data_IF_572682385500
#
_entry.id   IF_572682385500
#
_cell.length_a   1.000
_cell.length_b   1.000
_cell.length_c   1.000
_cell.angle_alpha   90.00
_cell.angle_beta   90.00
_cell.angle_gamma   90.00
#
_symmetry.space_group_name_H-M   'P 1'
#
loop_
_entity.id
_entity.type
_entity.pdbx_description
1 polymer ?
#
# COMPACT_ATOMS: atom_id res chain seq x y z
N UNK A 1 -7.35 11.36 -6.25
CA UNK A 1 -7.31 10.33 -7.02
C UNK A 1 -8.54 9.34 -6.36
N UNK A 2 -9.32 8.84 -7.54
CA UNK A 2 -10.51 7.86 -7.31
C UNK A 2 -10.74 7.69 -9.06
N UNK A 3 -10.58 6.74 -9.92
CA UNK A 3 -11.55 6.45 -10.61
C UNK A 3 -12.12 5.27 -9.98
N UNK A 4 -12.96 4.80 -9.48
CA UNK A 4 -14.49 4.44 -9.25
C UNK A 4 -15.53 5.20 -9.10
N UNK A 5 -15.90 4.73 -10.50
CA UNK A 5 -17.33 6.04 -10.80
C UNK A 5 -18.27 5.21 -9.55
N UNK A 6 -18.42 6.08 -8.40
CA UNK A 6 -19.39 5.62 -7.43
C UNK A 6 -19.77 7.24 -6.50
N UNK A 7 -20.67 7.68 -6.86
CA UNK A 7 -21.26 8.93 -6.11
C UNK A 7 -22.51 7.88 -4.95
N UNK A 8 -21.87 8.23 -3.99
CA UNK A 8 -22.83 8.02 -2.65
C UNK A 8 -24.25 7.06 -2.29
N UNK A 9 -23.88 6.48 -1.40
CA UNK A 9 -25.59 6.28 -0.67
C UNK A 9 -25.13 6.27 1.05
N UNK A 10 -26.39 6.50 1.53
CA UNK A 10 -26.02 7.09 2.90
C UNK A 10 -27.09 5.42 3.80
N UNK A 11 -25.88 5.49 4.82
CA UNK A 11 -26.52 4.18 5.64
C UNK A 11 -27.22 5.14 7.09
N UNK A 12 -28.96 4.67 6.98
CA UNK A 12 -29.52 4.28 8.15
C UNK A 12 -30.89 3.46 8.07
N UNK A 13 -30.95 2.24 7.75
CA UNK A 13 -31.95 1.72 7.52
C UNK A 13 -33.15 1.71 6.25
N UNK A 14 -31.87 2.35 4.85
CA UNK A 14 -32.26 1.92 3.70
C UNK A 14 -31.81 2.18 2.47
N UNK A 15 -30.91 1.14 2.16
CA UNK A 15 -29.55 0.95 1.60
C UNK A 15 -29.23 1.18 -0.17
N UNK A 16 -28.20 1.77 -0.21
CA UNK A 16 -27.27 1.21 -1.39
C UNK A 16 -26.22 1.02 -1.09
N UNK A 17 -25.37 0.41 -1.65
CA UNK A 17 -23.62 0.27 -1.60
C UNK A 17 -22.93 0.22 -2.43
N UNK A 18 -21.60 1.36 -2.17
CA UNK A 18 -20.59 1.49 -3.03
C UNK A 18 -19.58 1.51 -2.36
N UNK A 19 -18.72 1.04 -2.17
CA UNK A 19 -17.50 0.39 -1.92
C UNK A 19 -17.42 -0.31 -0.39
N UNK A 20 -16.39 -1.23 -0.64
CA UNK A 20 -15.35 -1.84 0.27
C UNK A 20 -14.70 -0.95 1.60
N UNK A 21 -15.62 -0.38 2.14
CA UNK A 21 -15.13 0.07 3.39
C UNK A 21 -15.55 -1.14 4.75
N UNK A 22 -14.42 -0.70 5.50
CA UNK A 22 -14.42 -1.73 6.98
C UNK A 22 -14.73 -1.00 8.41
N UNK A 23 -15.49 0.11 8.02
CA UNK A 23 -15.65 0.58 9.14
C UNK A 23 -17.18 0.88 8.58
N UNK A 24 -18.12 -0.02 9.34
CA UNK A 24 -19.68 0.40 9.44
C UNK A 24 -19.72 1.65 10.79
N UNK A 25 -20.10 2.76 10.46
CA UNK A 25 -20.36 3.53 12.00
C UNK A 25 -21.28 2.89 13.28
N UNK A 26 -22.30 2.19 12.91
CA UNK A 26 -22.70 1.26 12.95
C UNK A 26 -22.72 0.09 13.48
N UNK A 27 -21.51 -0.32 14.73
CA UNK A 27 -21.89 -1.75 14.94
C UNK A 27 -22.39 -2.54 15.06
N UNK A 28 -23.75 -1.84 16.00
CA UNK A 28 -24.83 -2.68 16.55
C UNK A 28 -25.80 -2.62 15.58
N UNK A 29 -26.03 -2.31 14.40
CA UNK A 29 -26.32 -2.14 13.47
C UNK A 29 -27.17 -4.15 13.34
N UNK A 30 -28.91 -4.66 12.93
CA UNK A 30 -28.73 -5.55 12.98
C UNK A 30 -28.63 -6.77 12.06
N UNK A 31 -27.85 -5.94 11.04
CA UNK A 31 -27.46 -6.07 9.32
C UNK A 31 -26.02 -6.31 9.56
N UNK A 32 -24.82 -5.86 10.81
CA UNK A 32 -23.89 -5.57 10.69
C UNK A 32 -23.14 -6.52 9.96
N UNK A 33 -23.74 -7.81 10.37
CA UNK A 33 -22.91 -9.00 9.92
C UNK A 33 -23.11 -9.81 8.40
N UNK A 34 -24.27 -9.35 7.50
CA UNK A 34 -24.57 -9.83 6.54
C UNK A 34 -23.71 -8.86 5.75
N UNK A 35 -23.92 -7.10 5.42
CA UNK A 35 -23.44 -6.68 5.23
C UNK A 35 -21.39 -6.34 5.30
N UNK A 36 -21.35 -6.66 6.65
CA UNK A 36 -20.00 -7.20 6.49
C UNK A 36 -19.27 -8.78 5.76
N UNK A 37 -20.19 -9.61 5.39
CA UNK A 37 -20.10 -10.81 4.70
C UNK A 37 -20.09 -10.23 3.49
N UNK A 38 -20.92 -9.50 2.74
CA UNK A 38 -21.42 -9.10 1.38
C UNK A 38 -20.10 -8.11 1.11
N UNK A 39 -19.61 -7.30 1.95
CA UNK A 39 -18.22 -7.13 1.36
C UNK A 39 -17.40 -7.67 1.48
N UNK A 40 -17.45 -9.11 1.45
CA UNK A 40 -16.13 -10.01 2.04
C UNK A 40 -15.16 -9.49 2.71
N UNK A 41 -15.27 -9.25 3.74
CA UNK A 41 -14.49 -8.82 4.83
C UNK A 41 -14.64 -9.32 6.08
N UNK A 42 -13.96 -9.61 7.01
CA UNK A 42 -14.26 -10.48 8.61
C UNK A 42 -14.28 -9.43 9.14
N UNK A 43 -14.99 -9.33 10.82
CA UNK A 43 -14.94 -8.73 11.18
C UNK A 43 -13.79 -8.54 12.40
N UNK A 44 -13.03 -9.65 12.38
CA UNK A 44 -11.71 -9.36 12.81
C UNK A 44 -10.77 -8.91 12.27
N UNK A 45 -10.73 -8.87 11.34
CA UNK A 45 -9.47 -8.07 10.25
C UNK A 45 -9.77 -6.60 9.83
N UNK A 46 -10.24 -6.13 10.75
CA UNK A 46 -10.12 -4.63 10.95
C UNK A 46 -9.67 -4.40 12.53
N UNK A 47 -8.86 -4.05 12.50
CA UNK A 47 -7.70 -3.88 13.40
C UNK A 47 -6.02 -4.93 13.55
N UNK A 48 -6.23 -6.05 12.76
CA UNK A 48 -5.17 -6.96 12.41
C UNK A 48 -3.95 -6.28 10.98
N UNK A 49 -4.45 -5.15 10.95
CA UNK A 49 -3.43 -4.22 9.61
C UNK A 49 -2.26 -3.91 10.02
N UNK A 50 -1.06 -4.44 9.02
CA UNK A 50 -0.06 -4.17 9.48
C UNK A 50 0.50 -2.66 8.85
N UNK A 51 -0.80 -2.05 8.32
CA UNK A 51 -0.11 -0.44 7.49
C UNK A 51 -1.21 0.36 7.91
N UNK A 52 -0.66 1.81 7.90
CA UNK A 52 -1.72 2.75 8.34
C UNK A 52 -2.76 3.38 7.65
N UNK A 53 -4.07 2.91 7.60
CA UNK A 53 -4.92 3.51 7.00
C UNK A 53 -5.06 5.13 6.66
N UNK A 54 -5.29 5.21 5.55
CA UNK A 54 -5.16 6.72 5.26
C UNK A 54 -6.44 7.18 6.08
N UNK A 55 -6.66 8.44 6.20
CA UNK A 55 -7.43 9.40 6.95
C UNK A 55 -8.72 9.61 5.77
N UNK A 56 -9.56 9.90 6.13
CA UNK A 56 -11.05 9.65 5.25
C UNK A 56 -10.49 10.79 3.78
N UNK A 57 -10.62 9.48 2.34
CA UNK A 57 -9.98 9.93 1.39
C UNK A 57 -10.69 11.70 0.86
N UNK A 58 -9.96 12.16 0.55
CA UNK A 58 -10.13 13.57 -0.23
C UNK A 58 -10.52 13.16 -1.61
N UNK A 59 -11.22 14.02 -2.79
CA UNK A 59 -11.65 14.04 -3.98
C UNK A 59 -10.19 15.13 -4.48
N UNK A 60 -9.64 14.67 -5.24
CA UNK A 60 -8.50 15.27 -5.80
C UNK A 60 -9.44 15.98 -6.93
N UNK A 61 -8.67 17.19 -7.86
CA UNK A 61 -9.44 17.86 -8.89
C UNK A 61 -8.79 17.37 -10.03
N UNK A 62 -7.81 16.89 -9.88
CA UNK A 62 -7.05 16.67 -11.65
C UNK A 62 -5.97 15.61 -10.86
N UNK A 63 -5.57 14.64 -12.28
CA UNK A 63 -4.28 13.95 -11.50
C UNK A 63 -3.32 14.58 -11.75
N UNK A 64 -2.97 15.38 -12.48
CA UNK A 64 -1.92 16.58 -12.74
C UNK A 64 -1.52 17.16 -11.40
N UNK A 65 -2.14 17.35 -10.51
CA UNK A 65 -2.21 17.72 -9.18
C UNK A 65 -2.21 16.95 -8.38
N UNK A 66 -2.54 15.86 -8.42
CA UNK A 66 -2.49 14.89 -7.43
C UNK A 66 -0.98 14.36 -7.73
N UNK A 67 -0.46 14.04 -8.65
CA UNK A 67 1.04 14.18 -9.51
C UNK A 67 2.32 14.79 -8.61
N UNK A 68 1.95 16.08 -8.63
CA UNK A 68 2.51 17.29 -8.50
C UNK A 68 2.75 17.44 -7.17
N UNK A 69 1.35 16.67 -5.96
CA UNK A 69 1.98 17.14 -4.63
C UNK A 69 2.32 15.87 -4.36
N UNK A 70 2.36 14.65 -4.76
CA UNK A 70 2.98 13.34 -4.56
C UNK A 70 4.88 13.83 -4.83
N UNK A 71 4.84 14.07 -6.10
CA UNK A 71 6.00 14.71 -6.39
C UNK A 71 6.72 15.57 -5.60
N UNK A 72 5.90 15.92 -4.91
CA UNK A 72 6.35 17.44 -4.09
C UNK A 72 7.10 17.09 -2.56
N UNK A 73 6.01 15.93 -2.16
CA UNK A 73 6.02 15.62 -1.29
C UNK A 73 7.80 14.97 -0.99
N UNK A 74 7.72 14.12 -1.65
CA UNK A 74 8.85 13.25 -2.54
C UNK A 74 10.20 13.86 -2.17
N UNK A 75 10.28 15.03 -2.92
CA UNK A 75 10.85 16.01 -3.34
C UNK A 75 11.02 16.82 -2.21
N UNK A 76 10.45 17.00 -1.26
CA UNK A 76 11.00 18.03 0.05
C UNK A 76 11.58 16.65 0.80
N UNK A 77 11.43 15.53 0.94
CA UNK A 77 11.98 14.85 1.88
C UNK A 77 12.65 13.63 1.82
N UNK A 78 13.13 13.68 0.15
CA UNK A 78 14.22 12.73 0.09
C UNK A 78 15.20 13.63 -1.22
N UNK A 79 16.41 13.43 -0.57
CA UNK A 79 17.15 13.70 -1.82
C UNK A 79 17.58 12.82 -2.79
N UNK A 80 18.08 12.79 -3.87
CA UNK A 80 18.13 12.07 -5.25
C UNK A 80 19.19 12.77 -6.09
N UNK A 81 19.90 12.29 -6.44
CA UNK A 81 21.10 12.69 -7.40
C UNK A 81 20.57 13.61 -8.58
N UNK A 82 19.56 12.88 -9.31
CA UNK A 82 19.19 12.68 -11.08
C UNK A 82 18.04 13.09 -10.51
N UNK A 83 17.54 14.01 -11.33
CA UNK A 83 15.64 14.84 -10.97
C UNK A 83 15.15 13.49 -11.49
N UNK A 84 15.43 13.10 -12.50
CA UNK A 84 14.38 11.83 -13.65
C UNK A 84 13.86 10.71 -12.07
N UNK A 85 14.48 10.87 -11.08
CA UNK A 85 14.40 9.44 -10.40
C UNK A 85 13.00 10.20 -8.97
N UNK A 86 13.07 11.18 -9.46
CA UNK A 86 11.47 12.16 -8.53
C UNK A 86 10.17 11.58 -9.60
N UNK A 87 10.60 11.46 -10.70
CA UNK A 87 9.47 11.74 -11.39
C UNK A 87 9.11 9.56 -11.51
N UNK A 88 9.99 8.87 -11.04
CA UNK A 88 10.12 7.47 -10.77
C UNK A 88 9.56 7.19 -10.05
N UNK A 89 9.39 7.71 -8.62
CA UNK A 89 9.38 7.25 -7.24
C UNK A 89 7.74 7.58 -7.22
N UNK A 90 7.65 8.89 -7.79
CA UNK A 90 5.94 9.62 -7.69
C UNK A 90 5.43 8.66 -8.27
N UNK A 91 5.88 8.08 -9.89
CA UNK A 91 4.87 7.26 -10.49
C UNK A 91 4.81 6.20 -10.10
N UNK A 92 5.44 5.10 -9.58
CA UNK A 92 5.88 4.12 -8.56
C UNK A 92 4.56 4.29 -7.36
N UNK A 93 5.08 5.27 -6.94
CA UNK A 93 3.89 5.52 -5.77
C UNK A 93 2.30 5.01 -6.04
N UNK A 94 1.65 6.22 -7.07
CA UNK A 94 0.95 6.01 -7.85
C UNK A 94 0.51 4.72 -8.29
N UNK A 95 1.27 4.29 -9.04
CA UNK A 95 0.88 2.65 -9.75
C UNK A 95 0.96 1.53 -7.99
N UNK A 96 1.45 1.78 -7.21
CA UNK A 96 0.87 0.57 -5.64
C UNK A 96 -0.47 0.92 -5.84
N UNK A 97 -1.01 1.72 -5.86
CA UNK A 97 -2.61 2.12 -5.68
C UNK A 97 -3.66 1.29 -6.82
N UNK A 98 -2.84 1.39 -8.39
CA UNK A 98 -3.00 0.67 -9.67
C UNK A 98 -2.46 -0.55 -9.95
N UNK A 99 -1.84 -1.26 -9.19
CA UNK A 99 -1.13 -2.50 -9.06
C UNK A 99 -1.72 -3.79 -10.17
N UNK A 100 -3.11 -3.53 -9.90
CA UNK A 100 -3.85 -4.64 -10.18
C UNK A 100 -4.46 -4.03 -12.08
N UNK A 101 -4.35 -3.24 -12.16
CA UNK A 101 -4.60 -2.89 -13.84
C UNK A 101 -2.95 -3.27 -14.25
N UNK A 102 -2.06 -3.52 -13.68
CA UNK A 102 -0.90 -3.91 -14.60
C UNK A 102 -0.61 -5.90 -14.54
N UNK A 103 0.12 -6.15 -15.25
CA UNK A 103 0.52 -7.48 -15.46
C UNK A 103 1.72 -7.87 -14.71
N UNK A 104 3.10 -6.43 -14.53
CA UNK A 104 4.17 -6.54 -13.55
C UNK A 104 4.27 -5.20 -12.63
N UNK A 105 4.30 -6.08 -11.58
CA UNK A 105 4.53 -5.10 -10.40
C UNK A 105 6.35 -4.59 -10.26
N UNK A 106 6.73 -3.20 -10.79
CA UNK A 106 8.39 -2.92 -11.20
C UNK A 106 8.46 -3.00 -9.47
N UNK A 107 9.98 -3.14 -9.40
CA UNK A 107 10.65 -2.94 -8.23
C UNK A 107 11.32 -1.66 -7.48
N UNK A 108 11.12 -1.33 -7.19
CA UNK A 108 12.45 0.29 -6.53
C UNK A 108 13.64 -0.54 -5.77
N UNK A 109 14.95 0.05 -5.79
CA UNK A 109 15.60 -0.45 -4.91
C UNK A 109 16.83 0.62 -5.20
N UNK A 110 17.05 0.60 -3.61
CA UNK A 110 17.48 1.78 -3.41
C UNK A 110 19.14 1.04 -2.85
N UNK A 111 19.81 1.95 -3.67
CA UNK A 111 21.56 1.19 -3.44
C UNK A 111 22.28 2.57 -3.27
N UNK A 112 22.83 2.23 -1.94
CA UNK A 112 24.25 3.66 -1.73
C UNK A 112 24.77 2.93 -0.33
N UNK A 113 25.73 4.06 0.16
CA UNK A 113 26.71 3.77 1.43
C UNK A 113 25.68 3.75 2.35
N UNK A 114 25.74 3.03 3.55
CA UNK A 114 25.59 3.70 4.81
C UNK A 114 25.05 5.15 5.35
N UNK A 115 23.68 5.77 5.80
CA UNK A 115 23.76 6.77 6.24
C UNK A 115 23.41 8.01 4.80
N UNK A 116 23.10 7.04 3.83
CA UNK A 116 22.87 7.79 2.34
C UNK A 116 21.02 8.07 2.04
N UNK A 117 20.19 7.91 3.37
CA UNK A 117 19.14 8.20 2.95
C UNK A 117 18.20 7.15 2.57
N UNK A 118 18.95 6.08 2.73
CA UNK A 118 18.07 4.98 2.03
C UNK A 118 16.65 4.63 3.36
N UNK A 119 16.91 3.99 4.33
CA UNK A 119 15.89 4.12 5.07
C UNK A 119 14.72 5.11 4.88
N UNK A 120 15.27 6.77 4.71
CA UNK A 120 13.98 7.70 5.02
C UNK A 120 13.50 7.47 3.61
N UNK A 121 14.30 7.17 2.27
CA UNK A 121 13.16 7.04 1.42
C UNK A 121 12.14 5.40 1.47
N UNK A 122 12.43 4.99 2.14
CA UNK A 122 11.79 3.69 2.92
C UNK A 122 10.55 4.05 3.78
N UNK A 123 10.74 5.05 4.24
CA UNK A 123 9.94 6.06 5.58
C UNK A 123 8.78 6.78 4.33
N UNK A 124 9.05 7.52 3.16
CA UNK A 124 8.49 8.28 2.70
C UNK A 124 7.54 7.27 2.10
N UNK A 125 8.15 6.18 0.80
CA UNK A 125 7.43 5.02 0.46
C UNK A 125 6.08 4.68 1.45
N UNK A 126 6.72 4.44 2.72
CA UNK A 126 5.19 3.81 3.31
C UNK A 126 4.39 4.93 3.35
N UNK A 127 4.35 6.23 3.97
CA UNK A 127 3.12 7.05 3.80
C UNK A 127 2.95 6.92 2.91
N UNK A 128 2.97 7.24 1.87
CA UNK A 128 2.71 7.49 0.57
C UNK A 128 1.95 6.51 -0.47
N UNK A 129 2.52 5.11 0.00
CA UNK A 129 2.55 3.51 -0.70
C UNK A 129 0.84 3.10 -0.42
N UNK A 130 0.28 2.48 -1.24
CA UNK A 130 -1.31 1.72 -0.82
C UNK A 130 -1.03 0.62 0.04
N UNK A 131 -1.58 0.23 0.96
CA UNK A 131 -1.27 -0.53 1.85
C UNK A 131 0.27 -1.34 2.09
N UNK A 132 1.26 -0.13 2.32
CA UNK A 132 2.62 -0.67 2.64
C UNK A 132 2.89 -0.79 4.09
N UNK A 133 3.28 -1.94 3.75
CA UNK A 133 4.04 -2.98 5.04
C UNK A 133 5.61 -2.91 5.09
N UNK A 134 6.01 -1.87 6.14
CA UNK A 134 7.43 -2.04 6.65
C UNK A 134 7.96 -3.67 7.10
N UNK A 135 9.12 -4.30 6.34
CA UNK A 135 9.31 -5.90 6.56
C UNK A 135 10.63 -5.98 7.38
N UNK A 136 10.84 -4.73 8.00
CA UNK A 136 12.39 -4.62 8.65
C UNK A 136 13.00 -6.51 9.34
N UNK A 137 11.84 -6.77 10.36
CA UNK A 137 12.09 -7.95 11.21
C UNK A 137 11.06 -8.75 10.84
N UNK A 138 10.40 -9.24 9.87
CA UNK A 138 9.30 -10.10 9.38
C UNK A 138 9.75 -11.67 9.06
N UNK A 139 9.51 -12.76 9.37
CA UNK A 139 9.84 -13.78 8.49
C UNK A 139 9.55 -14.35 7.83
N UNK A 140 9.96 -14.84 6.79
CA UNK A 140 9.58 -15.43 5.27
C UNK A 140 8.33 -16.13 5.32
N UNK A 141 8.13 -16.95 6.40
CA UNK A 141 6.78 -17.38 6.61
C UNK A 141 5.11 -16.63 6.76
N UNK A 142 5.67 -15.47 8.07
CA UNK A 142 4.77 -14.46 8.17
C UNK A 142 4.32 -13.59 6.97
N UNK A 143 5.37 -13.08 5.59
CA UNK A 143 5.47 -12.42 4.82
C UNK A 143 4.63 -12.91 3.82
N UNK A 144 4.69 -14.68 3.62
CA UNK A 144 4.13 -15.47 2.52
C UNK A 144 2.30 -15.30 3.04
N UNK A 145 2.28 -15.32 4.20
CA UNK A 145 1.01 -15.12 4.53
C UNK A 145 0.48 -13.50 4.46
N UNK A 146 1.07 -13.08 4.56
CA UNK A 146 0.85 -11.63 4.53
C UNK A 146 0.28 -10.83 3.20
N UNK A 147 1.06 -11.85 2.18
CA UNK A 147 0.97 -11.90 0.42
C UNK A 147 -0.12 -12.09 0.44
N UNK A 148 -0.41 -13.54 0.43
CA UNK A 148 -1.57 -14.04 0.47
C UNK A 148 -3.03 -13.02 0.81
N UNK A 149 -2.91 -13.33 2.07
CA UNK A 149 -4.05 -12.78 2.72
C UNK A 149 -4.31 -11.22 2.47
N UNK A 150 -3.45 -10.26 1.69
CA UNK A 150 -3.80 -8.89 1.90
C UNK A 150 -3.11 -8.23 0.58
N UNK A 151 -2.06 -8.87 -0.21
CA UNK A 151 -1.68 -8.12 -1.49
C UNK A 151 -1.01 -6.85 -1.38
N UNK A 152 0.07 -6.83 0.07
CA UNK A 152 0.67 -5.09 0.38
C UNK A 152 1.56 -5.12 -0.34
N UNK A 153 1.77 -3.53 -0.66
CA UNK A 153 3.29 -3.12 -0.84
C UNK A 153 4.32 -3.04 0.32
N UNK A 154 5.25 -4.18 -0.24
CA UNK A 154 6.20 -4.83 0.77
C UNK A 154 7.60 -3.75 0.92
N UNK A 155 7.71 -2.93 1.88
CA UNK A 155 8.69 -2.73 1.86
C UNK A 155 9.85 -3.33 2.97
N UNK A 156 11.01 -3.81 2.15
CA UNK A 156 11.81 -4.58 2.73
C UNK A 156 13.75 -3.37 2.88
N UNK A 157 14.08 -3.22 3.99
CA UNK A 157 14.97 -3.01 4.29
C UNK A 157 16.19 -3.36 4.59
N UNK A 158 17.44 -3.28 4.23
CA UNK A 158 18.60 -4.24 4.21
C UNK A 158 19.38 -4.80 5.16
N UNK A 159 18.98 -4.23 6.39
CA UNK A 159 19.70 -4.45 7.83
C UNK A 159 19.02 -5.52 9.08
N UNK A 160 18.71 -6.36 7.81
CA UNK A 160 17.67 -7.85 8.71
C UNK A 160 18.23 -8.76 7.36
N UNK A 161 18.31 -8.81 6.05
CA UNK A 161 18.47 -9.83 5.12
C UNK A 161 19.88 -10.31 5.56
N UNK A 162 20.22 -10.65 7.33
CA UNK A 162 21.65 -11.15 7.74
C UNK A 162 21.77 -12.55 7.55
N UNK A 163 20.73 -13.22 6.74
CA UNK A 163 21.24 -14.35 6.38
C UNK A 163 20.83 -15.34 4.66
N UNK A 164 21.42 -15.71 5.00
CA UNK A 164 21.65 -16.52 3.37
C UNK A 164 20.50 -17.33 3.24
N UNK A 165 19.86 -18.05 3.72
CA UNK A 165 18.73 -19.16 3.63
C UNK A 165 17.30 -17.61 3.43
N UNK A 166 17.12 -16.99 4.38
CA UNK A 166 15.90 -15.86 4.65
C UNK A 166 15.70 -15.28 2.71
N UNK A 167 16.96 -14.73 2.35
CA UNK A 167 17.55 -13.73 1.70
C UNK A 167 16.78 -15.01 0.30
N UNK A 168 17.43 -15.77 0.07
CA UNK A 168 16.47 -17.02 -0.99
C UNK A 168 15.35 -17.19 -1.12
N UNK A 169 14.65 -16.92 0.15
CA UNK A 169 13.38 -17.76 0.43
C UNK A 169 12.61 -15.83 -0.19
N UNK A 170 13.09 -14.98 0.49
CA UNK A 170 12.31 -13.23 -0.13
C UNK A 170 12.78 -13.52 -1.64
N UNK A 171 14.00 -13.55 -2.06
CA UNK A 171 14.13 -13.50 -3.71
C UNK A 171 13.30 -14.50 -4.05
N UNK A 172 13.06 -15.42 -3.71
CA UNK A 172 12.01 -16.80 -4.22
C UNK A 172 10.79 -15.79 -4.60
N UNK A 173 10.07 -15.89 -3.66
CA UNK A 173 8.83 -14.80 -3.23
C UNK A 173 8.50 -13.46 -4.61
N UNK A 174 9.68 -12.78 -4.35
CA UNK A 174 10.08 -11.34 -5.39
C UNK A 174 9.51 -12.11 -6.87
N UNK A 175 10.75 -13.59 -7.08
CA UNK A 175 10.27 -13.96 -8.24
C UNK A 175 9.25 -14.20 -8.53
N UNK A 176 8.56 -14.94 -8.16
CA UNK A 176 7.19 -15.72 -8.01
C UNK A 176 6.03 -14.33 -8.60
N UNK A 177 6.17 -13.14 -7.42
CA UNK A 177 5.54 -11.62 -7.68
C UNK A 177 5.87 -11.16 -8.52
N UNK A 178 6.90 -11.08 -9.78
CA UNK A 178 6.81 -10.31 -10.63
C UNK A 178 5.89 -10.61 -11.84
N UNK A 179 5.31 -11.54 -12.14
CA UNK A 179 4.61 -11.59 -13.74
C UNK A 179 3.00 -11.94 -13.17
N UNK A 180 2.21 -11.22 -12.80
CA UNK A 180 0.18 -11.92 -13.09
C UNK A 180 0.27 -12.87 -14.27
#
# INVERSE_FOLDING_TARGET
MFVRKGLSVKCPQGYQSYEKRLECEYPDCPKYRECVAELGVRPADVGERPWLDPSMPIAFNNVEELYSEVYRYVYEHVDFIDPEVYDVVTTWVLLSYRVEDFTIAPYIYFVGPPDSGKTRALEVLHQLSCKAVNCANISAAALFRAVEKWRPTLLLDETEIYGSEARLEIQSLLNSGYRK
#
